data_IF_676089459660
#
_entry.id   IF_676089459660
#
_cell.length_a   1.000
_cell.length_b   1.000
_cell.length_c   1.000
_cell.angle_alpha   90.00
_cell.angle_beta   90.00
_cell.angle_gamma   90.00
#
_symmetry.space_group_name_H-M   'P 1'
#
loop_
_entity.id
_entity.type
_entity.pdbx_description
1 polymer ?
#
# COMPACT_ATOMS: atom_id res chain seq x y z
N UNK A 1 21.40 54.23 -20.87
CA UNK A 1 20.04 53.59 -20.27
C UNK A 1 20.39 52.11 -21.07
N UNK A 2 20.46 51.09 -20.48
CA UNK A 2 20.58 49.81 -21.17
C UNK A 2 19.91 48.74 -19.69
N UNK A 3 18.37 48.25 -20.04
CA UNK A 3 18.02 47.42 -18.68
C UNK A 3 18.30 46.10 -19.49
N UNK A 4 18.64 45.45 -18.68
CA UNK A 4 19.17 43.38 -19.29
C UNK A 4 17.57 43.19 -18.78
N UNK A 5 17.34 42.28 -19.85
CA UNK A 5 15.96 41.46 -19.17
C UNK A 5 16.24 40.49 -18.20
N UNK A 6 15.47 40.74 -17.37
CA UNK A 6 15.62 39.11 -16.50
C UNK A 6 15.43 38.11 -16.88
N UNK A 7 16.16 37.13 -16.18
CA UNK A 7 15.95 35.61 -17.01
C UNK A 7 14.63 34.75 -16.43
N UNK A 8 13.85 34.50 -17.74
CA UNK A 8 12.85 33.83 -17.24
C UNK A 8 13.21 32.38 -16.18
N UNK A 9 12.10 32.93 -15.33
CA UNK A 9 12.04 31.70 -14.23
C UNK A 9 11.30 30.51 -15.31
N UNK A 10 12.19 29.00 -15.25
CA UNK A 10 11.96 27.95 -15.49
C UNK A 10 10.47 27.65 -14.78
N UNK A 11 9.93 26.74 -15.94
CA UNK A 11 8.39 26.27 -15.18
C UNK A 11 9.12 25.17 -14.90
N UNK A 12 8.27 25.21 -13.57
CA UNK A 12 8.02 23.83 -12.35
C UNK A 12 7.43 22.62 -13.13
N UNK A 13 8.05 22.40 -14.07
CA UNK A 13 7.32 21.14 -14.24
C UNK A 13 7.08 19.94 -13.66
N UNK A 14 5.82 19.64 -13.11
CA UNK A 14 5.21 18.53 -12.66
C UNK A 14 6.27 17.74 -11.65
N UNK A 15 6.00 17.64 -10.73
CA UNK A 15 5.88 16.89 -9.52
C UNK A 15 4.89 16.06 -9.73
N UNK A 16 5.00 14.53 -9.88
CA UNK A 16 3.96 13.77 -10.20
C UNK A 16 2.91 13.68 -8.94
N UNK A 17 1.83 14.26 -8.79
CA UNK A 17 0.68 14.57 -8.02
C UNK A 17 0.56 12.61 -7.19
N UNK A 18 0.69 12.74 -5.91
CA UNK A 18 0.67 11.60 -5.27
C UNK A 18 -0.66 11.30 -5.17
N UNK A 19 -0.92 10.39 -6.20
CA UNK A 19 -2.27 9.96 -5.87
C UNK A 19 -2.48 9.34 -5.16
N UNK A 20 -3.32 10.18 -4.17
CA UNK A 20 -4.00 9.49 -2.87
C UNK A 20 -4.63 8.06 -2.67
N UNK A 21 -4.29 6.82 -2.15
CA UNK A 21 -5.53 6.04 -1.77
C UNK A 21 -6.15 5.91 -1.50
N UNK A 22 -7.23 5.23 -2.40
CA UNK A 22 -8.59 5.01 -2.57
C UNK A 22 -9.38 3.88 -1.13
N UNK A 23 -9.72 5.03 -0.31
CA UNK A 23 -10.44 3.44 0.54
C UNK A 23 -12.12 3.93 1.05
N UNK A 24 -12.65 2.55 0.19
CA UNK A 24 -13.70 2.28 0.43
C UNK A 24 -14.41 0.95 1.92
N UNK A 25 -15.01 1.44 2.47
CA UNK A 25 -16.33 0.42 3.31
C UNK A 25 -16.50 -1.02 2.42
N UNK A 26 -16.38 -2.09 2.53
CA UNK A 26 -17.02 -3.15 1.95
C UNK A 26 -17.44 -4.24 2.28
N UNK A 27 -17.93 -5.20 2.38
CA UNK A 27 -18.41 -6.31 2.98
C UNK A 27 -17.34 -7.10 2.01
N UNK A 28 -16.79 -8.56 2.50
CA UNK A 28 -15.48 -9.28 2.07
C UNK A 28 -15.72 -10.68 2.85
N UNK A 29 -16.02 -12.30 2.30
CA UNK A 29 -15.86 -12.93 2.49
C UNK A 29 -14.85 -13.81 3.37
N UNK A 30 -14.76 -14.17 4.58
CA UNK A 30 -13.33 -15.25 4.90
C UNK A 30 -13.61 -16.23 5.45
N UNK A 31 -12.97 -17.40 4.98
CA UNK A 31 -12.66 -18.70 4.94
C UNK A 31 -13.79 -18.91 3.71
N UNK A 32 -13.74 -20.76 4.00
CA UNK A 32 -14.12 -21.62 2.26
C UNK A 32 -14.91 -21.94 3.08
N UNK A 33 -16.25 -22.69 2.17
CA UNK A 33 -17.69 -23.89 2.43
C UNK A 33 -18.14 -23.43 3.24
N UNK A 34 -18.24 -24.40 4.32
CA UNK A 34 -19.44 -24.33 5.42
C UNK A 34 -19.06 -23.10 6.47
N UNK A 35 -18.07 -22.76 6.60
CA UNK A 35 -17.35 -21.76 7.66
C UNK A 35 -16.81 -20.35 7.05
N UNK A 36 -17.46 -20.64 5.74
CA UNK A 36 -17.67 -19.09 5.44
C UNK A 36 -18.00 -17.89 5.63
N UNK A 37 -18.10 -16.54 6.09
CA UNK A 37 -18.26 -15.54 6.70
C UNK A 37 -17.71 -14.49 6.11
N UNK A 38 -19.60 -13.45 6.15
CA UNK A 38 -19.32 -11.87 5.75
C UNK A 38 -18.35 -11.30 6.61
N UNK A 39 -18.06 -10.46 6.35
CA UNK A 39 -17.43 -9.55 7.84
C UNK A 39 -16.75 -8.39 7.26
N UNK A 40 -17.34 -6.57 7.60
CA UNK A 40 -17.04 -5.60 7.30
C UNK A 40 -15.18 -5.51 6.78
N UNK A 41 -14.91 -4.54 5.59
CA UNK A 41 -13.92 -4.77 5.41
C UNK A 41 -13.31 -3.31 4.66
N UNK A 42 -12.54 -3.03 4.15
CA UNK A 42 -11.73 -1.78 3.30
C UNK A 42 -11.07 -2.14 2.27
N UNK A 43 -11.67 -2.03 1.13
CA UNK A 43 -11.31 -2.18 -0.45
C UNK A 43 -10.00 -0.57 -0.24
N UNK A 44 -9.67 -0.81 -0.26
CA UNK A 44 -8.03 0.00 -0.75
C UNK A 44 -7.40 -0.11 -2.06
N UNK A 45 -7.30 0.88 -2.88
CA UNK A 45 -6.78 1.31 -4.36
C UNK A 45 -5.54 1.83 -4.16
N UNK A 46 -4.53 1.49 -4.55
CA UNK A 46 -3.34 1.95 -4.67
C UNK A 46 -2.41 1.92 -5.47
N UNK A 47 -2.27 3.31 -5.97
CA UNK A 47 -1.89 3.93 -7.17
C UNK A 47 0.02 3.24 -7.05
N UNK A 48 0.79 2.38 -7.97
CA UNK A 48 1.80 1.99 -7.73
C UNK A 48 2.96 2.22 -9.22
N UNK A 49 2.19 3.02 -10.58
CA UNK A 49 2.83 3.69 -11.22
C UNK A 49 1.97 4.62 -11.82
N UNK A 50 2.03 5.82 -12.96
CA UNK A 50 1.11 6.34 -13.49
C UNK A 50 -0.04 5.81 -14.18
N UNK A 51 -0.21 4.57 -14.50
CA UNK A 51 -0.84 3.93 -15.73
C UNK A 51 -1.46 2.65 -15.02
N UNK A 52 -0.95 2.41 -13.14
CA UNK A 52 -1.50 0.97 -13.01
C UNK A 52 -1.57 1.44 -11.30
N UNK A 53 -2.39 0.57 -10.84
CA UNK A 53 -3.06 0.68 -9.22
C UNK A 53 -2.81 -0.90 -9.24
N UNK A 54 -3.22 -1.19 -7.78
CA UNK A 54 -3.60 -2.56 -7.28
C UNK A 54 -4.81 -1.91 -5.93
N UNK A 55 -5.69 -2.90 -6.57
CA UNK A 55 -6.69 -3.32 -5.39
C UNK A 55 -6.60 -4.30 -4.35
N UNK A 56 -6.70 -4.21 -2.88
CA UNK A 56 -6.79 -5.25 -1.95
C UNK A 56 -7.96 -4.71 -1.49
N UNK A 57 -8.75 -5.67 -0.57
CA UNK A 57 -9.80 -6.19 0.32
C UNK A 57 -8.90 -6.21 1.71
N UNK A 58 -9.17 -5.69 2.78
CA UNK A 58 -8.94 -5.74 3.84
C UNK A 58 -9.86 -6.14 5.22
N UNK A 59 -9.99 -7.26 5.52
CA UNK A 59 -11.01 -7.54 6.34
C UNK A 59 -10.41 -6.70 8.22
N UNK A 60 -11.54 -6.19 8.40
CA UNK A 60 -11.35 -5.09 9.57
C UNK A 60 -10.52 -5.76 10.24
N UNK A 61 -11.08 -6.99 10.95
CA UNK A 61 -10.43 -8.25 11.90
C UNK A 61 -9.36 -8.03 11.74
N UNK A 62 -9.08 -8.02 10.69
CA UNK A 62 -6.75 -8.10 10.33
C UNK A 62 -6.46 -6.78 10.74
N UNK A 63 -6.89 -5.88 10.57
CA UNK A 63 -6.65 -4.41 11.46
C UNK A 63 -6.56 -5.07 13.12
N UNK A 64 -7.68 -5.63 13.68
CA UNK A 64 -7.87 -5.88 15.18
C UNK A 64 -6.66 -7.26 15.42
N UNK A 65 -6.23 -8.00 14.65
CA UNK A 65 -4.86 -8.40 15.10
C UNK A 65 -3.41 -8.28 15.83
N UNK A 66 -3.98 -8.74 17.09
CA UNK A 66 -2.63 -8.44 17.93
C UNK A 66 -1.25 -8.29 17.25
N UNK A 67 -0.98 -9.40 16.12
CA UNK A 67 0.57 -9.71 15.57
C UNK A 67 0.84 -8.51 14.72
N UNK A 68 -0.41 -8.12 14.32
CA UNK A 68 0.01 -7.11 13.09
C UNK A 68 0.89 -5.87 13.70
N UNK A 69 0.47 -5.48 15.13
CA UNK A 69 1.03 -4.46 16.30
C UNK A 69 2.61 -4.69 16.53
N UNK A 70 3.15 -6.08 16.46
CA UNK A 70 4.32 -6.76 16.66
C UNK A 70 5.04 -6.30 15.48
N UNK A 71 4.22 -6.74 14.41
CA UNK A 71 4.97 -6.33 13.06
C UNK A 71 5.40 -4.95 13.04
N UNK A 72 4.02 -4.18 13.43
CA UNK A 72 4.57 -2.95 12.93
C UNK A 72 5.59 -2.31 13.98
N UNK A 73 5.83 -2.68 15.81
CA UNK A 73 6.62 -1.89 16.54
C UNK A 73 7.90 -2.26 15.62
N UNK A 74 8.15 -3.67 15.38
CA UNK A 74 9.75 -4.14 14.86
C UNK A 74 9.76 -3.23 13.27
N UNK A 75 9.08 -3.08 12.29
CA UNK A 75 8.90 -2.18 11.25
C UNK A 75 9.77 -0.69 12.04
N UNK A 76 9.14 0.01 12.98
CA UNK A 76 9.08 1.56 13.25
C UNK A 76 10.37 1.26 14.37
N UNK A 77 10.24 0.70 15.32
CA UNK A 77 11.03 0.88 16.73
C UNK A 77 12.44 0.43 16.05
N UNK A 78 12.36 -0.67 15.63
CA UNK A 78 13.52 -1.74 15.59
C UNK A 78 14.23 -1.88 14.08
N UNK A 79 13.58 -0.82 13.44
CA UNK A 79 13.85 -0.49 11.47
C UNK A 79 14.10 -1.79 11.00
N UNK A 80 13.20 -3.44 11.49
CA UNK A 80 13.50 -4.34 10.92
C UNK A 80 12.44 -4.38 9.61
N UNK A 81 12.70 -4.23 8.82
CA UNK A 81 12.55 -4.10 7.22
C UNK A 81 11.84 -5.44 6.96
N UNK A 82 12.33 -6.85 8.01
CA UNK A 82 12.01 -8.01 7.40
C UNK A 82 10.92 -8.53 7.72
N UNK A 83 10.52 -7.57 8.74
CA UNK A 83 9.07 -7.66 8.84
C UNK A 83 7.71 -7.44 7.90
N UNK A 84 7.93 -7.12 6.60
CA UNK A 84 7.04 -5.65 6.02
C UNK A 84 6.41 -6.93 5.11
N UNK A 85 7.12 -8.16 4.60
CA UNK A 85 6.70 -9.38 4.24
C UNK A 85 5.66 -9.98 5.13
N UNK A 86 5.72 -10.11 5.83
CA UNK A 86 4.60 -10.73 7.02
C UNK A 86 3.57 -9.76 7.68
N UNK A 87 3.87 -8.34 7.61
CA UNK A 87 2.88 -7.51 7.99
C UNK A 87 2.16 -6.86 6.59
N UNK A 88 2.48 -7.54 5.90
CA UNK A 88 1.95 -7.38 4.02
C UNK A 88 0.66 -8.68 4.08
N UNK A 89 1.57 -10.14 4.38
CA UNK A 89 0.06 -11.15 4.43
C UNK A 89 -0.61 -11.55 5.41
N UNK A 90 -0.19 -10.61 6.75
CA UNK A 90 -1.47 -10.25 7.99
C UNK A 90 -2.44 -9.27 6.96
N UNK A 91 -2.15 -8.75 6.54
CA UNK A 91 -3.48 -7.67 6.15
C UNK A 91 -4.51 -7.86 5.08
N UNK A 92 -3.76 -8.40 4.07
CA UNK A 92 -4.23 -9.18 2.58
C UNK A 92 -4.70 -10.39 2.44
N UNK A 93 -4.18 -11.64 3.60
CA UNK A 93 -4.18 -12.44 3.73
C UNK A 93 -4.29 -13.22 2.47
N UNK A 94 -5.16 -14.17 1.37
CA UNK A 94 -4.92 -14.77 0.48
C UNK A 94 -4.36 -14.15 -0.69
N UNK A 95 -4.90 -12.63 -0.70
CA UNK A 95 -4.28 -11.40 -2.22
C UNK A 95 -2.72 -11.21 -1.91
N UNK A 96 -2.02 -11.77 -1.02
CA UNK A 96 -0.67 -11.49 -0.99
C UNK A 96 0.43 -12.28 -1.85
N UNK A 97 -0.34 -12.98 -2.69
CA UNK A 97 0.46 -13.54 -3.69
C UNK A 97 -0.11 -12.57 -4.94
N UNK A 98 -1.40 -12.24 -5.15
CA UNK A 98 -1.88 -11.65 -6.34
C UNK A 98 -1.42 -10.33 -6.16
N UNK A 99 -0.78 -9.45 -4.71
CA UNK A 99 -0.17 -8.18 -4.70
C UNK A 99 1.11 -8.51 -5.16
N UNK A 100 1.91 -9.15 -4.87
CA UNK A 100 3.07 -9.51 -5.50
C UNK A 100 3.66 -9.84 -7.03
N UNK A 101 2.56 -10.59 -7.06
CA UNK A 101 2.58 -10.58 -8.48
C UNK A 101 2.65 -9.33 -9.59
N UNK A 102 1.56 -8.26 -8.73
CA UNK A 102 1.25 -7.31 -9.70
C UNK A 102 2.31 -6.24 -9.27
N UNK A 103 3.26 -6.53 -8.09
CA UNK A 103 4.19 -5.59 -7.96
C UNK A 103 5.52 -5.51 -8.72
N UNK A 104 5.39 -7.11 -9.57
CA UNK A 104 6.81 -7.35 -10.12
C UNK A 104 6.79 -6.43 -11.18
N UNK A 105 8.61 -5.93 -11.11
CA UNK A 105 9.21 -5.78 -12.39
C UNK A 105 9.54 -6.55 -13.64
N UNK A 106 9.82 -5.90 -14.69
CA UNK A 106 10.48 -6.33 -15.91
C UNK A 106 11.21 -7.50 -15.56
N UNK A 107 12.05 -7.78 -14.39
CA UNK A 107 13.22 -8.77 -14.24
C UNK A 107 12.09 -10.23 -12.99
N UNK A 108 10.64 -9.59 -13.07
CA UNK A 108 9.46 -10.66 -12.15
C UNK A 108 9.76 -10.88 -11.07
N UNK A 109 10.95 -10.00 -10.45
CA UNK A 109 11.03 -9.99 -9.13
C UNK A 109 10.66 -8.40 -8.46
N UNK A 110 9.70 -8.64 -7.74
CA UNK A 110 9.58 -7.54 -6.45
C UNK A 110 11.12 -6.59 -5.97
N UNK A 111 11.36 -5.35 -6.55
CA UNK A 111 12.16 -4.84 -5.78
C UNK A 111 11.82 -4.43 -4.27
N UNK A 112 12.99 -4.40 -3.09
CA UNK A 112 12.79 -4.43 -1.86
C UNK A 112 12.46 -2.78 -1.54
N UNK A 113 12.48 -1.81 -2.57
CA UNK A 113 11.95 -0.44 -2.18
C UNK A 113 10.43 -0.43 -2.64
N UNK A 114 10.72 -1.13 -3.88
CA UNK A 114 8.88 -1.02 -3.99
C UNK A 114 7.90 -2.00 -3.40
N UNK A 115 8.22 -3.08 -3.20
CA UNK A 115 7.83 -4.08 -1.66
C UNK A 115 7.16 -3.01 -0.32
N UNK A 116 8.44 -2.40 0.48
CA UNK A 116 8.37 -1.74 1.40
C UNK A 116 7.58 -0.80 1.35
N UNK A 117 7.66 0.47 0.11
CA UNK A 117 6.92 1.42 0.24
C UNK A 117 5.12 1.03 -0.01
N UNK A 118 4.48 -0.14 -0.90
CA UNK A 118 3.92 -0.79 -1.29
C UNK A 118 2.93 -0.67 0.26
N UNK A 119 3.66 -2.12 1.26
CA UNK A 119 2.67 -2.11 2.39
C UNK A 119 2.91 -0.96 3.49
N UNK A 120 4.23 0.20 3.18
CA UNK A 120 4.06 1.58 4.06
C UNK A 120 2.98 1.85 3.86
N UNK A 121 2.59 2.56 2.30
CA UNK A 121 1.67 3.23 1.55
C UNK A 121 0.30 2.65 2.00
N UNK A 122 -0.09 1.23 2.02
CA UNK A 122 -1.30 0.36 2.37
C UNK A 122 -1.62 0.22 3.73
N UNK A 123 -0.72 0.59 4.66
CA UNK A 123 -0.74 0.39 6.08
C UNK A 123 -0.73 1.88 6.79
N UNK A 124 -1.00 3.01 6.35
CA UNK A 124 -0.92 3.90 6.64
C UNK A 124 -2.80 4.70 5.60
N UNK A 125 -2.58 4.08 4.33
CA UNK A 125 -4.38 4.51 3.95
C UNK A 125 -5.05 3.64 4.66
N UNK A 126 -4.65 2.50 5.48
CA UNK A 126 -5.74 2.01 6.56
C UNK A 126 -5.87 2.58 7.72
N UNK A 127 -4.80 3.21 8.77
CA UNK A 127 -4.54 3.39 9.65
C UNK A 127 -5.96 4.67 9.75
N UNK A 128 -6.87 4.33 10.84
CA UNK A 128 -7.92 5.34 10.93
C UNK A 128 -7.43 6.54 11.88
N UNK A 129 -7.40 7.73 11.60
CA UNK A 129 -7.39 8.77 12.34
C UNK A 129 -8.86 8.94 13.28
#
# INVERSE_FOLDING_TARGET
MATRPTAAKAPQDHQPKTIKPKVEKVETVLGEGDDARTVPARQVTMPVAPDKSITVVVADEALDDFEVLDDIRAVQDQNDASRLPSLLRRLVGEQYRTVLDQLRGPNGRVSTSDGAQFVLDLFQALNPN
#
